data_IF_555471620293
#
_entry.id   IF_555471620293
#
_cell.length_a   1.000
_cell.length_b   1.000
_cell.length_c   1.000
_cell.angle_alpha   90.00
_cell.angle_beta   90.00
_cell.angle_gamma   90.00
#
_symmetry.space_group_name_H-M   'P 1'
#
loop_
_entity.id
_entity.type
_entity.pdbx_description
1 polymer ?
#
# COMPACT_ATOMS: atom_id res chain seq x y z
N UNK A 1 2.89 -4.77 -16.27
CA UNK A 1 2.26 -3.69 -17.37
C UNK A 1 3.80 -2.76 -17.87
N UNK A 2 3.84 -2.77 -19.00
CA UNK A 2 4.88 -2.16 -19.39
C UNK A 2 4.93 -0.84 -19.13
N UNK A 3 5.81 0.28 -19.31
CA UNK A 3 6.22 1.11 -18.86
C UNK A 3 6.07 2.08 -20.34
N UNK A 4 4.98 3.13 -20.32
CA UNK A 4 4.70 4.04 -21.18
C UNK A 4 3.31 3.82 -21.41
N UNK A 5 2.36 2.81 -20.95
CA UNK A 5 1.06 3.13 -20.85
C UNK A 5 0.42 4.55 -19.87
N UNK A 6 -0.24 5.08 -21.00
CA UNK A 6 -1.26 6.25 -20.66
C UNK A 6 -1.76 6.03 -19.24
N UNK A 7 -2.26 4.84 -19.45
CA UNK A 7 -3.52 4.28 -18.50
C UNK A 7 -2.76 3.32 -17.08
N UNK A 8 -1.59 3.09 -17.26
CA UNK A 8 -0.92 2.51 -16.40
C UNK A 8 -0.75 2.39 -14.79
N UNK A 9 -1.03 4.29 -14.48
CA UNK A 9 -1.03 4.54 -13.35
C UNK A 9 -2.19 4.39 -12.78
N UNK A 10 -3.26 4.08 -13.80
CA UNK A 10 -4.96 4.16 -13.01
C UNK A 10 -5.36 2.70 -13.12
N UNK A 11 -4.70 1.66 -13.74
CA UNK A 11 -4.58 -0.04 -13.78
C UNK A 11 -3.95 -0.12 -12.58
N UNK A 12 -2.45 0.51 -12.16
CA UNK A 12 -1.53 0.02 -10.77
C UNK A 12 -2.82 0.33 -9.77
N UNK A 13 -3.17 1.76 -9.41
CA UNK A 13 -4.13 2.20 -8.64
C UNK A 13 -5.19 1.49 -8.14
N UNK A 14 -5.86 1.26 -9.32
CA UNK A 14 -7.18 0.22 -8.68
C UNK A 14 -6.97 -1.23 -8.29
N UNK A 15 -6.01 -1.64 -9.35
CA UNK A 15 -5.09 -3.04 -8.72
C UNK A 15 -4.99 -2.70 -6.93
N UNK A 16 -3.81 -2.03 -6.70
CA UNK A 16 -3.30 -1.50 -5.44
C UNK A 16 -4.54 -1.65 -4.38
N UNK A 17 -5.23 -0.58 -4.80
CA UNK A 17 -6.89 -0.70 -3.72
C UNK A 17 -7.25 -1.94 -3.39
N UNK A 18 -7.67 -3.02 -4.20
CA UNK A 18 -7.99 -4.61 -4.16
C UNK A 18 -6.61 -5.44 -3.36
N UNK A 19 -6.07 -4.93 -3.42
CA UNK A 19 -4.44 -5.38 -2.86
C UNK A 19 -4.62 -5.01 -0.86
N UNK A 20 -4.74 -3.78 -0.88
CA UNK A 20 -5.02 -3.04 0.15
C UNK A 20 -6.21 -3.11 0.87
N UNK A 21 -7.47 -4.35 0.30
CA UNK A 21 -8.74 -3.86 0.71
C UNK A 21 -8.46 -4.22 2.53
N UNK A 22 -7.54 -5.12 2.78
CA UNK A 22 -7.35 -5.46 4.61
C UNK A 22 -6.89 -4.17 5.12
N UNK A 23 -6.01 -3.34 4.63
CA UNK A 23 -5.32 -2.46 5.41
C UNK A 23 -6.10 -1.03 4.52
N UNK A 24 -7.10 -0.59 4.11
CA UNK A 24 -7.23 0.34 4.12
C UNK A 24 -7.46 1.25 5.11
N UNK A 25 -7.52 0.80 6.28
CA UNK A 25 -7.66 1.89 7.96
C UNK A 25 -6.11 2.11 8.12
N UNK A 26 -4.86 2.10 6.87
CA UNK A 26 -3.18 2.60 7.67
C UNK A 26 -3.08 2.43 6.42
N UNK A 27 -3.27 2.06 5.12
CA UNK A 27 -2.43 2.39 4.04
C UNK A 27 -3.32 3.11 2.67
N UNK A 28 -3.09 3.45 1.78
CA UNK A 28 -3.69 3.86 0.45
C UNK A 28 -2.87 3.86 -0.67
N UNK A 29 -3.39 3.85 -2.06
CA UNK A 29 -2.52 3.80 -2.90
C UNK A 29 -2.19 5.11 -3.78
N UNK A 30 -1.28 5.34 -4.03
CA UNK A 30 -0.64 7.02 -4.59
C UNK A 30 0.20 6.70 -5.48
N UNK A 31 -0.10 6.95 -6.99
CA UNK A 31 0.29 6.52 -8.32
C UNK A 31 1.17 5.38 -8.02
N UNK A 32 2.53 5.52 -8.24
CA UNK A 32 3.45 4.49 -7.80
C UNK A 32 3.74 3.77 -6.50
N UNK A 33 3.44 5.15 -5.34
CA UNK A 33 3.80 4.43 -4.25
C UNK A 33 2.45 4.27 -3.68
N UNK A 34 2.63 3.53 -2.04
CA UNK A 34 1.47 3.20 -1.04
C UNK A 34 1.83 4.03 -0.02
N UNK A 35 1.03 4.93 0.36
CA UNK A 35 1.23 5.87 1.44
C UNK A 35 0.69 5.30 3.01
N UNK A 36 1.55 4.92 3.68
CA UNK A 36 0.91 4.39 5.27
C UNK A 36 0.42 5.31 6.40
N UNK A 37 -0.23 5.61 6.84
CA UNK A 37 -0.95 6.49 7.71
C UNK A 37 -1.14 5.75 8.99
N UNK A 38 -1.21 6.75 10.29
CA UNK A 38 -1.39 6.12 11.54
C UNK A 38 -1.91 7.42 12.55
N UNK A 39 -2.12 7.83 13.90
CA UNK A 39 -2.62 8.64 14.68
C UNK A 39 -0.81 9.15 15.46
N UNK A 40 -0.11 8.35 15.56
CA UNK A 40 1.17 8.59 16.65
C UNK A 40 1.93 8.10 15.56
N UNK A 41 3.30 8.21 16.37
CA UNK A 41 4.52 8.01 15.65
C UNK A 41 4.36 6.66 15.86
N UNK A 42 4.34 6.08 17.63
CA UNK A 42 4.99 4.72 17.83
C UNK A 42 3.93 3.79 17.03
N UNK A 43 2.36 4.33 16.93
CA UNK A 43 1.36 3.12 15.89
C UNK A 43 2.79 3.07 14.45
N UNK A 44 2.79 4.15 13.93
CA UNK A 44 3.64 4.44 12.64
C UNK A 44 4.70 3.34 12.98
N UNK A 45 5.43 3.70 13.71
CA UNK A 45 7.26 2.37 13.69
C UNK A 45 6.28 0.72 14.14
N UNK A 46 5.48 0.72 14.48
CA UNK A 46 4.83 -0.71 14.92
C UNK A 46 4.50 -1.27 13.44
N UNK A 47 3.45 -0.45 12.55
CA UNK A 47 3.13 -0.30 11.69
C UNK A 47 4.18 -1.03 10.66
N UNK A 48 5.67 -0.33 10.51
CA UNK A 48 6.67 0.01 9.47
C UNK A 48 7.72 -1.45 10.03
N UNK A 49 7.57 -1.59 11.12
CA UNK A 49 8.39 -3.15 11.84
C UNK A 49 7.64 -4.39 11.69
N UNK A 50 6.59 -4.41 11.03
CA UNK A 50 5.68 -5.61 11.44
C UNK A 50 6.44 -6.64 10.26
N UNK A 51 7.63 -7.31 10.00
CA UNK A 51 7.60 -8.25 9.50
C UNK A 51 6.44 -9.02 8.53
N UNK A 52 6.24 -9.62 7.70
CA UNK A 52 5.30 -10.47 7.59
C UNK A 52 5.36 -12.00 7.93
N UNK A 53 4.15 -12.67 8.64
CA UNK A 53 4.80 -13.71 9.23
C UNK A 53 5.41 -14.84 8.09
N UNK A 54 6.53 -15.09 8.29
CA UNK A 54 7.01 -16.31 7.48
C UNK A 54 6.11 -17.25 7.79
N UNK A 55 6.18 -17.80 6.24
CA UNK A 55 5.06 -19.03 6.37
C UNK A 55 5.41 -20.07 7.35
N UNK A 56 4.87 -20.90 7.88
CA UNK A 56 5.02 -21.95 8.04
C UNK A 56 5.34 -23.23 7.39
#
# INVERSE_FOLDING_TARGET
>A
MPFGLVNAPYFFSKLMTQVLENCDTFAVPYLDDIAIYSENWEDHLTLSLRHPPQPA
#
